data_IF_093008816963
#
_entry.id   IF_093008816963
#
_cell.length_a   1.000
_cell.length_b   1.000
_cell.length_c   1.000
_cell.angle_alpha   90.00
_cell.angle_beta   90.00
_cell.angle_gamma   90.00
#
_symmetry.space_group_name_H-M   'P 1'
#
loop_
_entity.id
_entity.type
_entity.pdbx_description
1 polymer ?
#
# COMPACT_ATOMS: atom_id res chain seq x y z
N UNK A 1 -9.24 -13.73 21.87
CA UNK A 1 -8.41 -14.51 20.95
C UNK A 1 -8.72 -13.89 19.45
N UNK A 2 -8.67 -13.12 18.97
CA UNK A 2 -8.72 -12.44 17.73
C UNK A 2 -7.98 -13.30 16.90
N UNK A 3 -8.10 -14.40 15.75
CA UNK A 3 -7.15 -15.00 15.35
C UNK A 3 -6.45 -14.12 14.43
N UNK A 4 -4.76 -14.71 13.77
CA UNK A 4 -4.39 -13.68 12.95
C UNK A 4 -5.20 -13.54 11.24
N UNK A 5 -5.32 -12.27 10.89
CA UNK A 5 -5.54 -12.24 9.61
C UNK A 5 -4.91 -12.61 8.59
N UNK A 6 -5.26 -13.60 7.70
CA UNK A 6 -4.88 -14.07 6.65
C UNK A 6 -4.25 -13.04 5.54
N UNK A 7 -3.24 -13.13 4.92
CA UNK A 7 -3.67 -12.16 3.61
C UNK A 7 -4.56 -12.48 2.23
N UNK A 8 -4.81 -11.38 1.66
CA UNK A 8 -6.07 -11.47 0.94
C UNK A 8 -5.32 -11.32 -0.32
N UNK A 9 -6.21 -12.15 -1.11
CA UNK A 9 -5.40 -12.08 -3.16
C UNK A 9 -5.33 -10.96 -3.63
N UNK A 10 -4.35 -10.32 -4.72
CA UNK A 10 -4.14 -9.00 -5.25
C UNK A 10 -5.13 -8.55 -5.80
N UNK A 11 -5.95 -9.30 -6.46
CA UNK A 11 -6.96 -8.90 -7.06
C UNK A 11 -8.25 -8.11 -6.28
N UNK A 12 -8.34 -8.73 -5.24
CA UNK A 12 -9.11 -7.67 -4.20
C UNK A 12 -9.04 -6.49 -3.99
N UNK A 13 -7.69 -6.11 -3.51
CA UNK A 13 -7.32 -4.33 -3.52
C UNK A 13 -7.32 -3.86 -5.03
N UNK A 14 -7.13 -4.47 -5.89
CA UNK A 14 -6.75 -3.57 -7.54
C UNK A 14 -8.57 -3.94 -7.67
N UNK A 15 -9.54 -4.56 -7.38
CA UNK A 15 -10.74 -4.31 -8.12
C UNK A 15 -11.26 -3.38 -7.37
N UNK A 16 -10.86 -3.17 -5.93
CA UNK A 16 -11.36 -1.99 -5.15
C UNK A 16 -11.06 -0.17 -5.61
N UNK A 17 -9.86 -0.42 -5.87
CA UNK A 17 -9.17 0.92 -6.20
C UNK A 17 -10.15 0.77 -7.89
N UNK A 18 -9.67 0.20 -8.61
CA UNK A 18 -10.41 0.24 -9.92
C UNK A 18 -12.06 0.74 -9.99
N UNK A 19 -12.57 -0.01 -9.03
CA UNK A 19 -14.73 -0.07 -9.10
C UNK A 19 -14.63 1.83 -8.31
N UNK A 20 -13.69 2.11 -7.71
CA UNK A 20 -13.83 3.93 -7.08
C UNK A 20 -13.55 4.54 -8.17
N UNK A 21 -12.10 4.59 -8.66
CA UNK A 21 -11.67 5.46 -9.58
C UNK A 21 -11.71 6.45 -8.81
N UNK A 22 -11.98 8.01 -10.10
CA UNK A 22 -11.69 9.20 -9.31
C UNK A 22 -12.92 9.79 -8.48
N UNK A 23 -13.50 8.75 -7.80
CA UNK A 23 -14.90 9.04 -6.86
C UNK A 23 -15.64 9.87 -7.45
N UNK A 24 -15.75 9.65 -9.07
CA UNK A 24 -17.15 10.76 -9.59
C UNK A 24 -18.97 10.28 -9.25
N UNK A 25 -18.51 8.99 -9.63
CA UNK A 25 -19.40 7.60 -9.22
C UNK A 25 -20.43 7.94 -7.76
N UNK A 26 -21.78 8.64 -8.15
CA UNK A 26 -22.86 8.41 -6.62
C UNK A 26 -22.77 7.21 -5.81
N UNK A 27 -22.38 6.40 -6.23
CA UNK A 27 -22.16 4.70 -5.89
C UNK A 27 -21.43 5.28 -4.76
N UNK A 28 -20.37 5.53 -4.35
CA UNK A 28 -18.92 5.75 -3.19
C UNK A 28 -19.04 7.05 -2.60
N UNK A 29 -20.55 7.88 -2.72
CA UNK A 29 -20.65 9.39 -2.07
C UNK A 29 -20.15 9.19 -0.62
N UNK A 30 -19.87 7.71 0.07
CA UNK A 30 -20.43 7.85 1.60
C UNK A 30 -18.77 7.59 1.56
N UNK A 31 -18.09 7.14 0.82
CA UNK A 31 -16.26 6.99 1.03
C UNK A 31 -15.63 8.04 0.68
N UNK A 32 -16.58 8.85 0.34
CA UNK A 32 -15.54 10.45 0.08
C UNK A 32 -14.75 11.04 0.70
N UNK A 33 -15.65 11.04 2.39
CA UNK A 33 -15.17 11.51 3.39
C UNK A 33 -13.63 10.24 4.10
N UNK A 34 -14.38 9.08 3.76
CA UNK A 34 -12.82 8.23 4.50
C UNK A 34 -11.84 9.24 3.47
N UNK A 35 -11.96 8.98 2.02
CA UNK A 35 -10.42 9.41 1.50
C UNK A 35 -9.92 11.27 1.96
N UNK A 36 -10.51 11.88 2.37
CA UNK A 36 -10.40 12.77 2.80
C UNK A 36 -9.93 12.76 4.38
N UNK A 37 -10.11 12.07 5.13
CA UNK A 37 -10.04 12.22 6.61
C UNK A 37 -8.70 10.98 6.38
N UNK A 38 -7.98 10.04 5.82
CA UNK A 38 -6.89 9.49 5.43
C UNK A 38 -5.46 10.69 4.92
N UNK A 39 -5.79 11.62 4.29
CA UNK A 39 -4.59 12.59 4.04
C UNK A 39 -3.87 12.44 4.75
N UNK A 40 -4.04 12.79 5.87
CA UNK A 40 -3.51 12.88 7.00
C UNK A 40 -2.56 11.77 7.67
N UNK A 41 -2.72 10.56 7.16
CA UNK A 41 -1.78 9.41 6.78
C UNK A 41 -0.79 9.88 5.73
N UNK A 42 -1.34 10.16 4.60
CA UNK A 42 -0.37 10.37 3.12
C UNK A 42 0.95 10.72 3.43
N UNK A 43 2.00 11.38 4.32
CA UNK A 43 3.04 11.63 4.28
C UNK A 43 3.46 10.01 4.87
N UNK A 44 3.62 9.46 6.16
CA UNK A 44 3.50 7.92 6.10
C UNK A 44 3.42 7.30 5.01
N UNK A 45 2.40 6.96 4.37
CA UNK A 45 2.17 6.11 2.99
C UNK A 45 3.41 6.67 2.08
N UNK A 46 3.74 7.43 1.79
CA UNK A 46 5.04 8.11 0.92
C UNK A 46 6.14 7.25 1.55
N UNK A 47 6.32 8.02 2.53
CA UNK A 47 7.63 7.27 3.35
C UNK A 47 8.28 5.63 3.33
N UNK A 48 7.07 4.73 3.79
CA UNK A 48 7.12 3.41 3.42
C UNK A 48 7.22 3.21 2.10
N UNK A 49 6.53 3.76 0.84
CA UNK A 49 6.92 3.37 -0.36
C UNK A 49 8.15 3.73 -0.64
N UNK A 50 8.72 4.90 -0.40
CA UNK A 50 10.03 5.29 -0.80
C UNK A 50 11.47 4.49 -0.30
N UNK A 51 11.29 4.31 0.77
CA UNK A 51 11.98 3.23 1.83
C UNK A 51 12.44 1.85 0.76
N UNK A 52 11.25 1.12 0.47
CA UNK A 52 11.68 0.30 -0.07
C UNK A 52 11.22 -0.09 -1.76
N UNK A 53 11.79 1.76 -2.30
CA UNK A 53 12.33 1.04 -3.81
C UNK A 53 12.98 0.13 -4.34
N UNK A 54 12.75 -0.36 -5.25
CA UNK A 54 13.65 -1.28 -6.10
C UNK A 54 14.69 -1.00 -6.11
N UNK A 55 15.58 -1.44 -5.82
CA UNK A 55 17.52 -1.47 -6.13
C UNK A 55 17.50 -1.26 -7.67
N UNK A 56 18.68 -0.80 -8.14
CA UNK A 56 19.00 -0.98 -9.79
C UNK A 56 19.30 -2.33 -9.90
N UNK A 57 19.75 -2.86 -9.37
CA UNK A 57 19.83 -4.44 -9.77
C UNK A 57 18.73 -5.60 -9.81
N UNK A 58 17.63 -5.15 -9.14
CA UNK A 58 15.93 -5.65 -9.10
C UNK A 58 15.32 -5.17 -10.17
N UNK A 59 14.76 -6.02 -11.01
CA UNK A 59 13.69 -6.04 -11.83
C UNK A 59 12.72 -5.59 -11.07
N UNK A 60 11.94 -6.50 -10.39
CA UNK A 60 10.83 -6.19 -9.47
C UNK A 60 10.83 -6.23 -8.08
N UNK A 61 10.12 -5.91 -7.42
CA UNK A 61 10.09 -6.12 -5.89
C UNK A 61 8.58 -6.04 -5.68
N UNK A 62 8.54 -7.24 -4.95
CA UNK A 62 6.78 -7.85 -4.45
C UNK A 62 7.04 -7.17 -3.04
N UNK A 63 6.18 -6.41 -2.50
CA UNK A 63 6.31 -6.12 -1.12
C UNK A 63 4.50 -6.02 -0.65
N UNK A 64 4.97 -6.75 0.65
CA UNK A 64 3.59 -6.64 1.51
C UNK A 64 2.86 -5.27 1.76
N UNK A 65 1.76 -5.23 1.35
CA UNK A 65 0.90 -3.97 1.96
C UNK A 65 -0.38 -4.14 2.51
N UNK A 66 -0.57 -3.41 3.22
CA UNK A 66 -2.11 -2.89 4.36
C UNK A 66 -2.70 -2.01 3.53
N UNK A 67 -3.54 -1.89 2.96
CA UNK A 67 -4.82 -1.31 2.91
C UNK A 67 -5.83 -0.82 3.40
N UNK A 68 -6.59 -0.26 3.19
CA UNK A 68 -8.13 0.59 4.09
C UNK A 68 -9.13 -0.16 2.91
N UNK A 69 -10.22 -0.81 3.95
CA UNK A 69 -11.12 -2.06 2.80
C UNK A 69 -11.78 -0.75 1.62
N UNK A 70 -11.67 0.41 1.65
CA UNK A 70 -12.50 1.26 0.63
C UNK A 70 -11.33 1.44 -0.27
N UNK A 71 -10.47 1.21 -0.34
CA UNK A 71 -8.95 1.77 -1.06
C UNK A 71 -8.56 3.13 -0.81
N UNK A 72 -9.09 3.44 0.29
CA UNK A 72 -8.39 5.13 0.69
C UNK A 72 -6.96 5.24 0.65
N UNK A 73 -6.55 4.70 1.26
CA UNK A 73 -5.02 4.28 1.27
C UNK A 73 -4.41 3.15 1.22
N UNK A 74 -3.10 2.94 1.07
CA UNK A 74 -2.38 1.82 0.69
C UNK A 74 -1.22 2.13 1.66
N UNK A 75 -0.76 1.11 2.90
CA UNK A 75 0.56 1.27 3.16
C UNK A 75 1.44 0.06 2.52
N UNK A 76 3.17 0.70 3.11
CA UNK A 76 3.74 -0.67 2.89
C UNK A 76 4.03 -1.18 3.99
N UNK A 77 3.69 -2.72 4.30
CA UNK A 77 4.13 -2.81 5.25
C UNK A 77 5.98 -4.34 5.65
N UNK A 78 6.27 -3.08 4.88
CA UNK A 78 7.94 -3.85 5.10
C UNK A 78 8.91 -3.08 5.64
N UNK A 79 10.17 -3.38 6.05
CA UNK A 79 11.19 -2.72 6.37
C UNK A 79 12.55 -3.27 5.68
N UNK A 80 13.14 -2.29 4.84
CA UNK A 80 14.41 -3.12 3.89
C UNK A 80 15.39 -3.17 4.91
N UNK A 81 15.52 -4.79 5.19
CA UNK A 81 16.29 -5.32 5.82
C UNK A 81 17.64 -5.43 5.15
N UNK A 82 19.04 -5.15 5.03
CA UNK A 82 20.03 -5.43 4.67
C UNK A 82 20.83 -6.01 5.26
N UNK A 83 21.91 -7.08 4.36
CA UNK A 83 22.84 -7.30 4.87
C UNK A 83 24.64 -6.21 4.46
N UNK A 84 24.55 -5.96 5.48
CA UNK A 84 25.35 -4.54 4.76
C UNK A 84 26.62 -4.87 3.89
N UNK A 85 27.40 -5.53 4.25
CA UNK A 85 28.76 -5.81 3.51
C UNK A 85 28.49 -6.37 2.15
N UNK A 86 27.30 -6.97 2.03
CA UNK A 86 26.64 -6.95 0.46
C UNK A 86 25.82 -5.87 -0.39
N UNK A 87 25.57 -5.63 0.24
CA UNK A 87 24.80 -4.23 0.04
C UNK A 87 25.74 -3.02 -0.98
N UNK A 88 27.04 -3.05 0.44
CA UNK A 88 28.47 -1.70 -0.44
C UNK A 88 29.08 -2.72 -1.38
N UNK A 89 28.88 -4.11 -1.97
CA UNK A 89 29.29 -4.75 -3.09
C UNK A 89 28.26 -4.53 -4.18
N UNK A 90 27.64 -4.34 -4.19
CA UNK A 90 26.05 -4.35 -5.01
C UNK A 90 26.05 -3.19 -6.11
#
# INVERSE_FOLDING_TARGET
>A
NQGQKEDTPAEHIRKIISDHGDMTNRKFRHDKRVYLDVLKYMPYAVLKLLENMPMPWEHTRNIRVIYHITGAITFVDEIPWIIEPVFIAQ
#
